data_IF_952646262311
#
_entry.id   IF_952646262311
#
_cell.length_a   1.000
_cell.length_b   1.000
_cell.length_c   1.000
_cell.angle_alpha   90.00
_cell.angle_beta   90.00
_cell.angle_gamma   90.00
#
_symmetry.space_group_name_H-M   'P 1'
#
loop_
_entity.id
_entity.type
_entity.pdbx_description
1 polymer ?
#
# COMPACT_ATOMS: atom_id res chain seq x y z
N UNK A 1 -98.34 -39.87 50.52
CA UNK A 1 -99.07 -38.55 49.91
C UNK A 1 -98.90 -39.01 48.41
N UNK A 2 -99.98 -39.57 47.60
CA UNK A 2 -101.09 -39.89 47.23
C UNK A 2 -101.21 -38.80 46.54
N UNK A 3 -102.39 -38.21 45.24
CA UNK A 3 -103.52 -39.00 45.28
C UNK A 3 -102.64 -39.43 43.32
N UNK A 4 -102.91 -41.04 43.37
CA UNK A 4 -103.45 -42.23 41.96
C UNK A 4 -104.82 -42.11 42.25
N UNK A 5 -105.54 -41.97 41.46
CA UNK A 5 -107.49 -42.30 41.41
C UNK A 5 -107.61 -41.29 40.23
N UNK A 6 -108.24 -41.94 38.89
CA UNK A 6 -108.62 -43.23 38.45
C UNK A 6 -108.35 -43.87 37.18
N UNK A 7 -107.73 -44.36 37.08
CA UNK A 7 -107.93 -45.63 35.92
C UNK A 7 -109.18 -46.39 36.33
N UNK A 8 -110.39 -46.26 35.05
CA UNK A 8 -111.62 -46.64 35.37
C UNK A 8 -112.41 -46.21 34.64
N UNK A 9 -112.25 -45.58 33.75
CA UNK A 9 -113.44 -45.21 32.54
C UNK A 9 -113.29 -45.76 31.02
N UNK A 10 -113.58 -47.02 31.52
CA UNK A 10 -114.06 -47.71 29.89
C UNK A 10 -113.39 -47.82 28.79
N UNK A 11 -112.84 -48.74 28.33
CA UNK A 11 -113.17 -50.04 28.09
C UNK A 11 -114.62 -50.15 27.62
N UNK A 12 -115.21 -49.36 26.76
CA UNK A 12 -116.85 -49.86 25.78
C UNK A 12 -116.26 -48.78 25.13
N UNK A 13 -115.83 -48.77 23.67
CA UNK A 13 -116.72 -49.72 22.86
C UNK A 13 -117.26 -49.32 21.80
N UNK A 14 -116.94 -48.93 20.04
CA UNK A 14 -117.75 -48.16 19.47
C UNK A 14 -118.94 -47.35 19.17
N UNK A 15 -117.95 -46.90 17.76
CA UNK A 15 -118.86 -46.45 16.67
C UNK A 15 -119.80 -45.47 16.33
N UNK A 16 -119.27 -44.71 15.39
CA UNK A 16 -119.71 -44.10 14.62
C UNK A 16 -120.30 -42.57 14.75
N UNK A 17 -120.04 -40.97 14.27
CA UNK A 17 -120.57 -40.37 13.01
C UNK A 17 -119.79 -39.60 12.21
N UNK A 18 -118.57 -40.03 11.44
CA UNK A 18 -118.14 -38.80 10.78
C UNK A 18 -118.93 -38.33 9.48
N UNK A 19 -119.60 -37.00 9.46
CA UNK A 19 -119.90 -35.81 8.37
C UNK A 19 -118.99 -35.53 7.09
N UNK A 20 -119.81 -35.63 6.75
CA UNK A 20 -118.94 -35.90 4.84
C UNK A 20 -118.05 -34.89 4.67
N UNK A 21 -118.22 -33.35 5.58
CA UNK A 21 -117.40 -32.27 5.08
C UNK A 21 -116.26 -32.24 4.80
N UNK A 22 -115.47 -32.81 6.17
CA UNK A 22 -114.10 -33.11 6.58
C UNK A 22 -113.48 -34.15 5.65
N UNK A 23 -113.82 -34.87 4.73
CA UNK A 23 -113.00 -35.29 3.78
C UNK A 23 -112.15 -35.04 2.78
N UNK A 24 -113.21 -33.89 2.62
CA UNK A 24 -112.53 -33.36 0.85
C UNK A 24 -110.66 -31.87 1.76
N UNK A 25 -110.89 -32.05 2.56
CA UNK A 25 -109.35 -30.71 3.16
C UNK A 25 -108.54 -32.05 3.40
N UNK A 26 -108.83 -33.02 4.25
CA UNK A 26 -107.28 -34.36 4.73
C UNK A 26 -107.20 -34.72 3.30
N UNK A 27 -107.95 -35.10 2.20
CA UNK A 27 -107.51 -36.25 1.13
C UNK A 27 -106.51 -35.69 0.46
N UNK A 28 -106.36 -33.82 -0.37
CA UNK A 28 -104.92 -33.29 -0.56
C UNK A 28 -103.89 -33.49 0.28
N UNK A 29 -104.22 -33.23 1.83
CA UNK A 29 -102.31 -33.29 2.33
C UNK A 29 -102.11 -34.78 2.87
N UNK A 30 -102.80 -35.95 2.31
CA UNK A 30 -102.36 -37.04 2.54
C UNK A 30 -101.74 -37.41 1.15
N UNK A 31 -102.31 -37.29 -0.21
CA UNK A 31 -101.75 -37.31 -1.19
C UNK A 31 -100.04 -36.46 -1.60
N UNK A 32 -99.89 -35.37 -1.24
CA UNK A 32 -99.23 -34.81 -1.33
C UNK A 32 -97.51 -35.09 -0.21
N UNK A 33 -97.78 -35.76 1.06
CA UNK A 33 -97.14 -36.17 2.20
C UNK A 33 -97.12 -37.79 1.56
N UNK A 34 -97.93 -38.23 1.15
CA UNK A 34 -97.37 -39.73 0.38
C UNK A 34 -96.57 -39.41 -0.60
N UNK A 35 -96.56 -38.63 -1.60
CA UNK A 35 -95.79 -38.30 -2.95
C UNK A 35 -94.52 -37.26 -2.54
N UNK A 36 -94.45 -36.75 -1.40
CA UNK A 36 -93.22 -36.02 -0.76
C UNK A 36 -92.32 -37.64 0.47
N UNK A 37 -93.39 -38.50 0.86
CA UNK A 37 -92.50 -39.41 1.71
C UNK A 37 -91.83 -40.55 0.87
N UNK A 38 -92.30 -40.50 -0.81
CA UNK A 38 -92.05 -41.55 -1.58
C UNK A 38 -90.43 -40.70 -2.95
N UNK A 39 -90.90 -39.69 -2.81
CA UNK A 39 -90.25 -38.96 -3.89
C UNK A 39 -88.64 -38.32 -2.99
N UNK A 40 -88.85 -38.30 -2.07
CA UNK A 40 -87.98 -37.59 -1.35
C UNK A 40 -86.50 -38.48 -1.16
N UNK A 41 -86.84 -40.14 -0.51
CA UNK A 41 -86.12 -41.32 -0.78
C UNK A 41 -85.79 -41.38 -2.18
N UNK A 42 -86.72 -41.64 -3.21
CA UNK A 42 -86.10 -41.97 -4.30
C UNK A 42 -85.33 -40.57 -5.25
N UNK A 43 -85.89 -39.67 -4.84
CA UNK A 43 -84.59 -38.30 -5.48
C UNK A 43 -83.12 -38.34 -4.26
N UNK A 44 -83.01 -38.77 -3.49
CA UNK A 44 -81.98 -39.42 -2.73
C UNK A 44 -81.09 -40.61 -3.24
N UNK A 45 -82.12 -41.53 -3.62
CA UNK A 45 -81.11 -42.58 -3.93
C UNK A 45 -80.81 -42.36 -5.70
N UNK A 46 -81.42 -41.63 -6.51
CA UNK A 46 -81.27 -41.03 -7.74
C UNK A 46 -79.72 -40.21 -7.46
N UNK A 47 -79.95 -39.50 -6.82
CA UNK A 47 -78.71 -38.14 -5.97
C UNK A 47 -77.33 -39.15 -6.06
N UNK A 48 -77.82 -39.96 -5.09
CA UNK A 48 -76.69 -41.29 -4.60
C UNK A 48 -76.20 -42.01 -5.49
N UNK A 49 -76.92 -42.25 -6.55
CA UNK A 49 -76.66 -43.26 -7.79
C UNK A 49 -76.00 -42.59 -8.84
N UNK A 50 -76.67 -41.27 -9.39
CA UNK A 50 -75.78 -40.00 -10.24
C UNK A 50 -74.54 -39.52 -9.43
N UNK A 51 -74.53 -40.14 -8.22
CA UNK A 51 -73.22 -39.82 -7.55
C UNK A 51 -71.86 -41.04 -7.84
N UNK A 52 -72.29 -42.08 -7.54
CA UNK A 52 -71.81 -43.26 -8.09
C UNK A 52 -71.13 -43.27 -9.35
N UNK A 53 -72.18 -42.97 -10.29
CA UNK A 53 -71.96 -42.59 -11.94
C UNK A 53 -70.98 -41.69 -12.44
N UNK A 54 -71.26 -40.62 -11.54
CA UNK A 54 -70.02 -39.58 -12.21
C UNK A 54 -68.89 -39.51 -11.32
N UNK A 55 -68.91 -40.29 -10.35
CA UNK A 55 -67.68 -39.94 -9.62
C UNK A 55 -67.19 -41.54 -9.58
N UNK A 56 -66.18 -41.91 -10.11
CA UNK A 56 -65.51 -43.58 -10.64
C UNK A 56 -65.02 -43.61 -9.04
N UNK A 57 -65.50 -44.43 -8.28
CA UNK A 57 -64.71 -44.43 -6.64
C UNK A 57 -64.00 -45.86 -7.20
N UNK A 58 -62.58 -45.60 -7.93
CA UNK A 58 -61.88 -46.80 -7.77
C UNK A 58 -61.62 -47.18 -6.06
N UNK A 59 -61.91 -48.42 -5.83
CA UNK A 59 -61.37 -48.76 -4.67
C UNK A 59 -60.10 -49.23 -4.44
N UNK A 60 -58.88 -48.23 -4.42
CA UNK A 60 -57.84 -48.30 -4.12
C UNK A 60 -57.84 -47.99 -2.40
N UNK A 61 -57.31 -48.96 -1.39
CA UNK A 61 -56.77 -49.18 -0.08
C UNK A 61 -55.59 -47.99 0.26
N UNK A 62 -55.36 -46.97 -0.45
CA UNK A 62 -54.30 -45.78 -0.16
C UNK A 62 -54.78 -44.74 -0.02
N UNK A 63 -55.12 -44.23 1.29
CA UNK A 63 -55.68 -43.24 1.63
C UNK A 63 -54.51 -42.02 1.93
N UNK A 64 -53.58 -42.18 0.90
CA UNK A 64 -52.73 -40.25 0.82
C UNK A 64 -53.85 -39.45 0.15
N UNK A 65 -53.95 -38.61 0.85
CA UNK A 65 -54.39 -37.20 0.63
C UNK A 65 -53.08 -36.58 -0.18
N UNK A 66 -54.41 -36.95 -1.81
CA UNK A 66 -54.25 -36.29 -3.11
C UNK A 66 -53.81 -34.62 -2.45
N UNK A 67 -52.64 -33.98 -2.00
CA UNK A 67 -52.43 -32.76 -2.31
C UNK A 67 -52.31 -32.62 -3.75
N UNK A 68 -53.32 -31.69 -4.25
CA UNK A 68 -53.28 -31.26 -5.50
C UNK A 68 -51.68 -32.00 -6.31
N UNK A 69 -51.68 -32.31 -6.97
CA UNK A 69 -50.20 -32.00 -8.06
C UNK A 69 -48.67 -31.98 -7.74
N UNK A 70 -48.31 -32.55 -8.00
CA UNK A 70 -47.09 -32.90 -7.66
C UNK A 70 -46.11 -31.78 -9.04
N UNK A 71 -46.67 -30.85 -9.17
CA UNK A 71 -46.04 -29.35 -9.66
C UNK A 71 -45.68 -28.97 -8.02
N UNK A 72 -44.37 -28.85 -7.86
CA UNK A 72 -42.80 -28.46 -7.36
C UNK A 72 -43.66 -27.26 -6.47
N UNK A 73 -44.58 -27.27 -5.46
CA UNK A 73 -44.74 -25.87 -4.98
C UNK A 73 -43.92 -25.18 -4.40
N UNK A 74 -43.52 -24.67 -5.97
CA UNK A 74 -42.15 -23.55 -5.21
C UNK A 74 -42.91 -23.04 -4.36
N UNK A 75 -42.60 -22.43 -2.69
CA UNK A 75 -42.62 -21.66 -1.62
C UNK A 75 -41.93 -20.12 -2.27
N UNK A 76 -43.25 -19.47 -2.28
CA UNK A 76 -42.59 -17.98 -2.84
C UNK A 76 -41.14 -17.72 -2.62
N UNK A 77 -40.59 -17.32 -3.25
CA UNK A 77 -39.74 -16.78 -2.73
C UNK A 77 -39.37 -15.77 -2.14
N UNK A 78 -38.68 -15.87 -0.63
CA UNK A 78 -38.99 -15.45 0.32
C UNK A 78 -38.41 -13.73 0.34
N UNK A 79 -39.48 -12.36 0.08
CA UNK A 79 -39.28 -11.72 0.45
C UNK A 79 -39.47 -10.96 1.81
N UNK A 80 -38.15 -10.54 2.32
CA UNK A 80 -38.42 -10.06 3.70
C UNK A 80 -38.23 -8.40 3.74
N UNK A 81 -38.12 -7.89 4.26
CA UNK A 81 -38.01 -5.63 4.60
C UNK A 81 -37.56 -5.90 6.17
N UNK A 82 -36.43 -4.81 6.23
CA UNK A 82 -35.86 -4.33 7.27
C UNK A 82 -35.05 -5.70 7.97
N UNK A 83 -34.62 -6.16 7.26
CA UNK A 83 -34.45 -7.52 7.29
C UNK A 83 -33.02 -7.83 8.59
N UNK A 84 -32.48 -8.07 9.35
CA UNK A 84 -31.13 -8.37 9.82
C UNK A 84 -30.53 -9.65 10.46
N UNK A 85 -29.48 -9.87 9.54
CA UNK A 85 -28.77 -11.34 9.65
C UNK A 85 -27.75 -10.75 11.07
N UNK A 86 -27.72 -12.11 11.76
CA UNK A 86 -26.66 -11.79 12.73
C UNK A 86 -25.79 -13.25 12.42
N UNK A 87 -24.16 -12.91 12.61
CA UNK A 87 -23.00 -13.69 11.76
C UNK A 87 -22.33 -13.97 12.39
N UNK A 88 -22.23 -14.96 13.28
CA UNK A 88 -21.14 -15.32 13.96
C UNK A 88 -19.68 -15.46 13.14
N UNK A 89 -18.97 -14.90 13.09
CA UNK A 89 -17.08 -14.59 12.63
C UNK A 89 -16.46 -15.74 13.46
N UNK A 90 -14.94 -15.20 13.41
CA UNK A 90 -14.13 -15.92 14.27
C UNK A 90 -13.83 -15.24 15.61
N UNK A 91 -13.81 -16.00 16.62
CA UNK A 91 -13.57 -15.94 17.87
C UNK A 91 -14.50 -15.60 18.57
N UNK A 92 -16.21 -16.05 17.99
CA UNK A 92 -17.43 -15.96 18.81
C UNK A 92 -17.33 -14.45 18.55
N UNK A 93 -17.16 -13.15 17.39
CA UNK A 93 -17.39 -12.11 17.46
C UNK A 93 -18.88 -12.16 16.67
N UNK A 94 -19.53 -10.74 16.77
CA UNK A 94 -20.87 -11.17 16.11
C UNK A 94 -20.51 -10.04 15.16
N UNK A 95 -21.32 -10.16 13.71
CA UNK A 95 -21.28 -9.58 12.70
C UNK A 95 -22.85 -8.91 12.26
N UNK A 96 -23.22 -7.71 11.98
CA UNK A 96 -24.67 -7.71 11.71
C UNK A 96 -24.64 -7.23 10.23
N UNK A 97 -25.45 -8.04 9.35
CA UNK A 97 -25.97 -7.40 8.02
C UNK A 97 -27.46 -6.67 8.07
N UNK A 98 -28.00 -5.54 7.47
CA UNK A 98 -29.07 -5.40 7.55
C UNK A 98 -29.49 -4.89 6.07
N UNK A 99 -30.68 -4.94 5.41
CA UNK A 99 -31.34 -5.00 4.36
C UNK A 99 -32.55 -4.24 4.47
N UNK A 100 -33.24 -3.01 3.56
CA UNK A 100 -34.30 -2.84 3.23
C UNK A 100 -34.82 -3.86 3.03
N UNK A 101 -34.87 -5.00 1.91
CA UNK A 101 -35.07 -5.38 1.06
C UNK A 101 -34.35 -6.79 0.83
N UNK A 102 -35.09 -7.63 1.26
CA UNK A 102 -34.18 -9.17 1.27
C UNK A 102 -35.12 -10.68 0.21
N UNK A 103 -34.29 -10.58 -0.53
CA UNK A 103 -35.08 -11.52 -1.72
C UNK A 103 -34.00 -13.05 -2.06
N UNK A 104 -34.81 -13.62 -1.40
CA UNK A 104 -34.37 -15.07 -1.66
C UNK A 104 -33.75 -15.39 -3.29
N UNK A 105 -33.04 -15.44 -3.92
CA UNK A 105 -32.74 -15.95 -5.00
C UNK A 105 -33.23 -17.74 -5.75
N UNK A 106 -33.10 -18.60 -5.05
CA UNK A 106 -33.72 -19.77 -5.25
C UNK A 106 -33.98 -20.33 -3.83
N UNK A 107 -35.25 -20.83 -3.69
CA UNK A 107 -35.59 -21.43 -2.72
C UNK A 107 -34.65 -22.53 -1.93
N UNK A 108 -34.50 -22.63 -0.32
CA UNK A 108 -33.70 -23.15 0.09
C UNK A 108 -32.19 -22.97 -0.21
N UNK A 109 -31.67 -22.18 -0.64
CA UNK A 109 -30.55 -22.06 -1.58
C UNK A 109 -29.45 -21.33 -0.56
N UNK A 110 -30.22 -20.80 0.39
CA UNK A 110 -30.22 -19.74 1.32
C UNK A 110 -28.81 -18.20 0.08
N UNK A 111 -29.26 -17.90 -0.70
CA UNK A 111 -28.71 -17.29 -1.62
C UNK A 111 -29.72 -15.76 -1.63
N UNK A 112 -29.38 -14.65 -1.18
CA UNK A 112 -30.41 -13.63 -1.13
C UNK A 112 -29.79 -12.39 -1.51
N UNK A 113 -30.32 -11.80 -2.85
CA UNK A 113 -30.66 -10.31 -3.08
C UNK A 113 -30.86 -9.25 -1.89
N UNK A 114 -30.00 -8.38 -2.26
CA UNK A 114 -30.12 -7.39 -0.80
C UNK A 114 -30.32 -5.84 -1.35
N UNK A 115 -31.02 -5.06 -0.91
CA UNK A 115 -31.47 -3.76 -1.48
C UNK A 115 -30.88 -2.61 -0.02
N UNK A 116 -30.06 -2.07 -0.40
CA UNK A 116 -29.32 -0.92 0.67
C UNK A 116 -28.81 -1.61 1.36
N UNK A 117 -27.95 -2.51 1.69
CA UNK A 117 -27.16 -3.36 2.21
C UNK A 117 -26.47 -2.46 3.48
N UNK A 118 -26.56 -2.75 4.53
CA UNK A 118 -25.48 -1.84 5.31
C UNK A 118 -25.01 -3.47 5.98
N UNK A 119 -23.70 -3.82 6.41
CA UNK A 119 -22.55 -4.32 7.02
C UNK A 119 -21.73 -3.82 8.14
N UNK A 120 -22.46 -4.05 9.38
CA UNK A 120 -21.31 -4.01 10.28
C UNK A 120 -20.73 -5.19 10.80
N UNK A 121 -19.02 -4.72 11.35
CA UNK A 121 -18.44 -5.76 11.88
C UNK A 121 -17.23 -4.76 12.87
N UNK A 122 -16.89 -5.66 13.59
CA UNK A 122 -15.72 -4.82 14.63
C UNK A 122 -14.17 -5.18 14.91
N UNK A 123 -13.04 -4.67 14.25
CA UNK A 123 -11.85 -4.63 14.39
C UNK A 123 -11.29 -3.89 15.74
N UNK A 124 -10.82 -4.57 16.83
CA UNK A 124 -10.46 -4.47 17.77
C UNK A 124 -11.18 -3.07 18.63
N UNK A 125 -12.10 -3.16 18.93
CA UNK A 125 -13.60 -2.54 19.44
C UNK A 125 -13.45 -1.15 18.57
N UNK A 126 -13.20 -1.03 17.65
CA UNK A 126 -13.72 0.02 16.50
C UNK A 126 -14.52 -0.81 15.24
N UNK A 127 -15.50 0.04 15.12
CA UNK A 127 -16.94 -0.20 14.00
C UNK A 127 -15.84 -0.15 12.49
N UNK A 128 -16.40 -1.37 12.12
CA UNK A 128 -16.31 -1.42 10.23
C UNK A 128 -17.43 -1.44 9.75
N UNK A 129 -17.91 -0.35 8.80
CA UNK A 129 -19.57 -0.63 8.21
C UNK A 129 -19.14 -0.88 6.42
N UNK A 130 -20.36 -0.93 5.81
CA UNK A 130 -20.19 -1.59 4.40
C UNK A 130 -21.70 -1.20 4.16
N UNK A 131 -21.85 -0.71 3.13
CA UNK A 131 -23.14 -0.11 2.97
C UNK A 131 -22.75 -0.49 0.96
N UNK A 132 -23.71 -0.50 0.57
CA UNK A 132 -24.00 -0.11 -1.18
C UNK A 132 -25.52 -0.25 -1.47
N UNK A 133 -25.48 -0.06 -3.18
CA UNK A 133 -27.11 0.33 -3.28
C UNK A 133 -27.45 -1.01 -3.23
N UNK A 134 -27.42 -1.64 -3.49
CA UNK A 134 -27.14 -3.41 -4.00
C UNK A 134 -26.39 -4.62 -3.41
N UNK A 135 -26.71 -5.53 -2.98
CA UNK A 135 -26.08 -6.87 -3.30
C UNK A 135 -26.04 -8.47 -3.22
N UNK A 136 -25.53 -9.17 -3.33
CA UNK A 136 -26.21 -10.26 -2.93
C UNK A 136 -25.28 -11.23 -1.40
N UNK A 137 -26.26 -11.74 -0.52
CA UNK A 137 -25.65 -12.66 0.16
C UNK A 137 -25.66 -14.39 0.00
N UNK A 138 -24.76 -14.59 0.55
CA UNK A 138 -24.59 -16.20 0.39
C UNK A 138 -24.19 -16.40 2.05
N UNK A 139 -25.49 -16.89 2.41
CA UNK A 139 -25.33 -17.14 4.08
C UNK A 139 -24.37 -18.72 4.29
N UNK A 140 -24.69 -19.82 3.60
CA UNK A 140 -24.10 -20.89 3.57
C UNK A 140 -22.35 -20.78 3.63
N UNK A 141 -22.56 -19.88 2.71
CA UNK A 141 -20.34 -19.53 2.65
C UNK A 141 -19.92 -18.03 3.40
N UNK A 142 -20.84 -17.05 3.85
CA UNK A 142 -20.76 -16.15 4.59
C UNK A 142 -20.38 -15.47 3.53
N UNK A 143 -20.26 -15.32 2.52
CA UNK A 143 -19.92 -14.57 1.34
C UNK A 143 -21.13 -13.08 1.05
N UNK A 144 -20.51 -11.81 1.50
CA UNK A 144 -21.16 -10.54 1.16
C UNK A 144 -20.75 -9.94 -0.27
N UNK A 145 -21.27 -10.06 -1.56
CA UNK A 145 -21.49 -9.05 -2.56
C UNK A 145 -21.70 -8.03 -2.71
N UNK A 146 -20.88 -6.63 -3.10
CA UNK A 146 -21.88 -5.52 -2.67
C UNK A 146 -21.64 -4.76 -4.66
N UNK A 147 -22.55 -4.24 -4.50
CA UNK A 147 -22.83 -3.45 -5.85
C UNK A 147 -23.37 -2.15 -5.72
N UNK A 148 -22.46 -0.72 -6.53
CA UNK A 148 -23.26 0.04 -6.95
C UNK A 148 -22.93 1.33 -5.34
N UNK A 149 -21.75 2.38 -5.38
CA UNK A 149 -21.85 2.80 -4.54
C UNK A 149 -21.49 2.31 -3.51
N UNK A 150 -20.52 1.68 -3.15
CA UNK A 150 -20.01 0.46 -2.00
C UNK A 150 -18.95 1.43 -1.12
N UNK A 151 -19.47 2.11 -0.16
CA UNK A 151 -18.53 2.72 1.04
C UNK A 151 -18.11 1.74 2.05
N UNK A 152 -16.97 1.88 2.66
CA UNK A 152 -16.59 1.21 3.58
C UNK A 152 -16.36 2.55 4.28
N UNK A 153 -16.92 2.47 6.23
CA UNK A 153 -16.39 3.12 6.93
C UNK A 153 -15.91 2.70 8.08
N UNK A 154 -14.15 2.99 8.61
CA UNK A 154 -13.58 2.63 9.82
C UNK A 154 -13.37 3.47 10.62
N UNK A 155 -14.47 3.31 11.92
CA UNK A 155 -14.33 4.80 12.73
C UNK A 155 -14.52 5.55 12.61
N UNK A 156 -15.07 6.11 11.31
CA UNK A 156 -15.07 7.97 11.10
C UNK A 156 -13.89 8.09 11.01
N UNK A 157 -12.81 7.46 10.74
CA UNK A 157 -11.62 7.76 10.85
C UNK A 157 -11.00 7.51 9.33
N UNK A 158 -11.73 7.13 8.42
CA UNK A 158 -11.19 6.52 7.40
C UNK A 158 -12.70 6.29 6.16
N UNK A 159 -12.82 6.91 5.16
CA UNK A 159 -13.72 6.38 4.10
C UNK A 159 -13.19 5.80 2.68
N UNK A 160 -13.62 4.57 2.29
CA UNK A 160 -13.27 3.86 1.26
C UNK A 160 -14.24 3.60 0.27
N UNK A 161 -14.15 3.95 -0.93
CA UNK A 161 -14.85 4.13 -2.01
C UNK A 161 -14.41 3.27 -3.40
N UNK A 162 -15.66 2.11 -3.82
CA UNK A 162 -15.84 1.65 -5.04
C UNK A 162 -17.10 1.47 -5.48
N UNK A 163 -16.73 0.98 -6.88
CA UNK A 163 -18.21 0.23 -7.44
C UNK A 163 -18.38 -1.08 -7.44
N UNK A 164 -18.04 -1.88 -6.58
CA UNK A 164 -17.88 -2.53 -5.97
C UNK A 164 -17.09 -3.73 -5.06
N UNK A 165 -17.34 -4.35 -3.94
CA UNK A 165 -16.71 -5.00 -3.49
C UNK A 165 -17.13 -6.16 -3.10
N UNK A 166 -16.54 -7.40 -3.02
CA UNK A 166 -16.88 -8.71 -1.70
C UNK A 166 -16.20 -8.83 -0.70
N UNK A 167 -17.00 -9.48 0.53
CA UNK A 167 -16.01 -9.30 1.70
C UNK A 167 -16.95 -11.36 2.47
N UNK A 168 -15.88 -11.53 2.75
CA UNK A 168 -16.20 -13.28 3.15
C UNK A 168 -15.91 -12.94 5.09
N UNK A 169 -17.17 -13.22 5.66
CA UNK A 169 -16.97 -12.99 7.06
C UNK A 169 -16.39 -14.28 7.75
N UNK A 170 -16.31 -15.27 7.50
CA UNK A 170 -15.96 -16.40 7.41
C UNK A 170 -14.35 -16.15 7.78
N UNK A 171 -14.05 -15.92 6.87
CA UNK A 171 -12.54 -15.39 6.62
C UNK A 171 -11.87 -14.09 6.61
N UNK A 172 -12.73 -13.28 6.94
CA UNK A 172 -12.56 -12.22 7.39
C UNK A 172 -11.67 -11.02 6.84
N UNK A 173 -11.71 -12.12 5.22
CA UNK A 173 -11.04 -11.07 3.97
C UNK A 173 -12.07 -10.49 2.95
N UNK A 174 -11.58 -9.16 2.26
CA UNK A 174 -12.14 -8.84 1.10
C UNK A 174 -11.44 -8.82 -0.06
N UNK A 175 -12.15 -8.26 -1.02
CA UNK A 175 -11.56 -7.61 -2.50
C UNK A 175 -12.45 -6.69 -3.18
N UNK A 176 -11.55 -5.80 -4.16
CA UNK A 176 -12.63 -5.03 -4.99
C UNK A 176 -11.46 -5.84 -6.52
N UNK A 177 -12.39 -5.28 -7.60
CA UNK A 177 -11.40 -5.39 -9.12
C UNK A 177 -11.49 -4.04 -9.56
N UNK A 178 -12.65 -3.02 -8.92
CA UNK A 178 -12.90 -1.86 -9.43
C UNK A 178 -11.60 -0.47 -8.39
N UNK A 179 -11.89 0.55 -9.36
CA UNK A 179 -11.25 1.26 -8.33
C UNK A 179 -11.59 2.29 -7.14
N UNK A 180 -10.38 2.01 -6.07
CA UNK A 180 -10.66 2.32 -5.07
C UNK A 180 -10.40 3.35 -4.83
N UNK A 181 -11.12 4.78 -3.54
CA UNK A 181 -10.86 5.51 -3.09
C UNK A 181 -10.96 5.68 -2.06
N UNK A 182 -9.85 6.12 -1.17
CA UNK A 182 -9.40 6.44 0.15
C UNK A 182 -9.13 7.45 0.76
N UNK A 183 -10.38 8.21 1.40
CA UNK A 183 -9.97 9.15 2.55
C UNK A 183 -9.83 8.98 3.89
N UNK A 184 -9.38 9.58 4.50
CA UNK A 184 -8.87 8.94 5.45
C UNK A 184 -8.27 10.18 6.53
N UNK A 185 -8.03 10.48 7.77
CA UNK A 185 -7.13 11.85 8.87
C UNK A 185 -5.52 11.28 8.40
N UNK A 186 -5.32 9.81 7.86
CA UNK A 186 -3.68 9.37 7.83
C UNK A 186 -3.62 10.68 6.19
N UNK A 187 -4.26 10.55 5.75
CA UNK A 187 -4.37 10.75 4.19
C UNK A 187 -5.49 9.62 3.22
N UNK A 188 -4.65 10.16 1.99
CA UNK A 188 -5.76 9.79 0.51
C UNK A 188 -4.79 8.29 -0.12
N UNK A 189 -5.73 7.81 -0.66
CA UNK A 189 -5.10 6.88 -1.57
C UNK A 189 -6.10 6.46 -2.49
N UNK A 190 -5.65 5.92 -3.89
CA UNK A 190 -6.44 5.54 -5.37
C UNK A 190 -5.39 4.09 -5.49
N UNK A 191 -6.38 3.08 -5.89
CA UNK A 191 -5.23 2.61 -6.77
C UNK A 191 -6.63 1.56 -7.90
N UNK A 192 -6.59 0.84 -8.78
CA UNK A 192 -7.37 -0.13 -9.78
C UNK A 192 -7.79 -1.00 -8.88
N UNK A 193 -7.29 -2.16 -7.85
CA UNK A 193 -8.15 -2.85 -6.90
C UNK A 193 -7.46 -2.91 -5.76
N UNK A 194 -7.67 -3.27 -4.91
CA UNK A 194 -7.21 -3.61 -3.27
C UNK A 194 -7.97 -5.19 -2.66
N UNK A 195 -7.11 -5.61 -1.79
CA UNK A 195 -7.50 -6.56 -1.17
C UNK A 195 -7.57 -6.46 0.22
N UNK A 196 -7.79 -6.90 1.33
CA UNK A 196 -7.74 -6.29 2.91
C UNK A 196 -7.94 -7.87 3.39
N UNK A 197 -7.04 -7.86 4.81
CA UNK A 197 -7.52 -9.39 5.76
C UNK A 197 -7.51 -8.45 6.54
N UNK A 198 -8.54 -8.87 7.42
CA UNK A 198 -8.70 -8.10 9.10
C UNK A 198 -7.77 -9.05 9.91
N UNK A 199 -7.87 -10.56 9.75
CA UNK A 199 -6.75 -10.96 10.69
C UNK A 199 -5.84 -10.54 10.73
N UNK A 200 -4.64 -10.45 9.12
CA UNK A 200 -3.65 -9.98 9.36
C UNK A 200 -3.56 -8.17 9.71
N UNK A 201 -4.34 -7.64 9.43
CA UNK A 201 -4.72 -6.34 9.36
C UNK A 201 -3.29 -4.99 8.42
N UNK A 202 -3.97 -6.07 7.15
CA UNK A 202 -3.20 -5.43 5.86
C UNK A 202 -4.25 -5.49 5.11
N UNK A 203 -3.95 -3.99 4.02
CA UNK A 203 -4.72 -3.96 3.17
C UNK A 203 -3.56 -3.39 1.73
N UNK A 204 -4.19 -4.34 0.95
CA UNK A 204 -3.12 -4.37 -0.55
C UNK A 204 -3.62 -3.48 -1.61
N UNK A 205 -2.62 -2.43 -2.15
CA UNK A 205 -3.66 -1.57 -3.43
C UNK A 205 -2.70 -2.21 -4.61
N UNK A 206 -3.82 -2.18 -5.52
CA UNK A 206 -2.91 -3.04 -6.43
C UNK A 206 -2.97 -2.50 -7.97
N UNK A 207 -2.41 -2.19 -9.16
CA UNK A 207 -1.99 -1.06 -9.99
C UNK A 207 -2.37 0.43 -10.08
N UNK A 208 -1.88 1.37 -10.43
CA UNK A 208 -1.69 2.77 -10.09
C UNK A 208 -1.77 3.23 -8.61
N UNK A 209 -1.12 2.77 -8.01
CA UNK A 209 -1.25 3.30 -6.67
C UNK A 209 -1.06 4.14 -6.31
N UNK A 210 -1.97 5.32 -5.94
CA UNK A 210 -1.28 6.87 -5.91
C UNK A 210 -1.94 6.90 -4.55
N UNK A 211 -0.93 7.52 -3.43
CA UNK A 211 -0.99 7.90 -1.71
C UNK A 211 -0.34 9.27 -1.88
N UNK A 212 -1.47 9.92 -0.74
CA UNK A 212 -0.95 11.13 -0.17
C UNK A 212 -1.13 11.93 1.15
N UNK A 213 -0.36 12.42 1.52
CA UNK A 213 -0.50 12.70 3.06
C UNK A 213 0.31 14.20 3.23
N UNK A 214 -0.37 15.59 3.56
CA UNK A 214 0.18 16.74 3.50
C UNK A 214 1.35 16.48 2.39
N UNK A 215 2.41 17.30 2.14
CA UNK A 215 2.96 17.64 1.72
C UNK A 215 4.18 16.20 0.33
N UNK A 216 3.49 15.35 1.33
CA UNK A 216 3.87 13.73 0.77
C UNK A 216 3.22 13.15 -0.20
N UNK A 217 3.96 12.58 -1.47
CA UNK A 217 3.31 11.73 -2.49
C UNK A 217 3.68 10.18 -2.80
N UNK A 218 3.15 9.57 -2.94
CA UNK A 218 4.04 8.45 -3.17
C UNK A 218 3.08 7.93 -4.30
N UNK A 219 3.35 7.28 -5.38
CA UNK A 219 3.15 6.42 -7.25
C UNK A 219 3.98 5.26 -7.00
N UNK A 220 2.90 4.10 -7.32
CA UNK A 220 3.48 3.01 -7.95
C UNK A 220 2.54 2.73 -9.34
N UNK A 221 3.36 1.87 -10.02
CA UNK A 221 2.68 1.19 -10.81
C UNK A 221 2.06 -0.20 -10.24
N UNK A 222 2.71 -0.81 -9.71
CA UNK A 222 2.95 -1.96 -9.28
C UNK A 222 1.75 -1.87 -8.11
N UNK A 223 2.09 -2.10 -6.62
CA UNK A 223 1.51 -2.27 -5.25
C UNK A 223 2.26 -1.89 -4.37
N UNK A 224 1.19 -1.96 -3.40
CA UNK A 224 1.89 -0.39 -1.94
C UNK A 224 0.84 -2.27 -0.98
N UNK A 225 1.66 -2.11 -0.21
CA UNK A 225 1.60 -3.18 0.99
C UNK A 225 1.13 -2.15 2.02
N UNK A 226 0.01 -1.97 3.06
CA UNK A 226 -0.15 -1.36 4.89
C UNK A 226 -0.53 -2.53 5.20
N UNK A 227 0.58 -2.70 6.58
CA UNK A 227 0.46 -3.21 7.85
C UNK A 227 0.12 -2.49 8.92
N UNK A 228 -1.76 -2.59 9.48
CA UNK A 228 -1.82 -1.35 10.01
C UNK A 228 -0.90 -1.57 11.27
N UNK A 229 -1.08 -3.01 12.06
CA UNK A 229 -0.83 -3.26 12.97
C UNK A 229 0.50 -2.61 13.56
N UNK A 230 1.78 -2.73 12.22
CA UNK A 230 3.16 -2.41 12.19
C UNK A 230 3.36 -0.89 12.03
N UNK A 231 2.36 -0.27 11.58
CA UNK A 231 2.58 1.24 10.91
C UNK A 231 3.38 1.02 9.95
N UNK A 232 3.44 0.47 8.86
CA UNK A 232 4.36 -0.26 8.23
C UNK A 232 3.92 0.11 6.85
N UNK A 233 4.94 0.46 5.86
CA UNK A 233 3.94 0.11 4.24
C UNK A 233 5.41 -0.06 3.13
N UNK A 234 4.84 -0.89 2.88
CA UNK A 234 5.61 -1.63 1.12
C UNK A 234 5.55 -1.55 0.25
N UNK A 235 6.07 -0.60 -0.46
CA UNK A 235 5.55 -0.96 -1.91
C UNK A 235 7.11 -0.93 -2.94
N UNK A 236 6.31 -1.57 -4.52
CA UNK A 236 7.87 -1.98 -5.67
C UNK A 236 7.66 -0.79 -6.38
N UNK A 237 8.41 -0.53 -6.86
CA UNK A 237 8.67 0.32 -7.83
C UNK A 237 8.34 1.81 -7.50
N UNK A 238 8.13 2.53 -6.31
CA UNK A 238 7.84 3.69 -5.71
C UNK A 238 8.64 4.55 -6.37
N UNK A 239 7.94 5.74 -6.49
CA UNK A 239 8.13 7.23 -6.70
C UNK A 239 7.54 7.99 -5.45
N UNK A 240 8.29 8.50 -4.38
CA UNK A 240 7.95 9.01 -3.47
C UNK A 240 8.64 10.83 -3.47
N UNK A 241 7.71 11.41 -3.06
CA UNK A 241 7.70 12.82 -3.57
C UNK A 241 7.44 13.72 -1.81
N UNK A 242 8.43 14.22 -1.82
CA UNK A 242 8.19 15.31 -0.72
C UNK A 242 8.70 16.94 -0.89
N UNK A 243 7.12 17.71 -1.10
CA UNK A 243 8.01 18.53 -1.71
C UNK A 243 8.56 18.70 -2.88
N UNK A 244 9.88 19.24 -3.10
CA UNK A 244 10.67 19.02 -3.68
C UNK A 244 11.59 17.72 -4.02
N UNK A 245 11.87 17.41 -3.41
CA UNK A 245 12.56 16.18 -3.09
C UNK A 245 11.85 14.68 -3.68
N UNK A 246 12.42 14.18 -4.24
CA UNK A 246 11.94 12.69 -4.71
C UNK A 246 13.07 11.72 -4.09
N UNK A 247 12.29 10.72 -4.20
CA UNK A 247 12.85 9.23 -3.41
C UNK A 247 12.36 8.48 -4.80
N UNK A 248 13.34 7.42 -5.58
CA UNK A 248 12.96 6.29 -5.80
C UNK A 248 13.83 4.93 -5.50
N UNK A 249 12.50 3.88 -5.86
CA UNK A 249 13.68 2.44 -5.75
C UNK A 249 12.94 1.46 -6.07
N UNK A 250 13.16 0.58 -6.10
CA UNK A 250 12.95 -1.44 -7.13
C UNK A 250 11.67 -1.82 -5.78
N UNK A 251 12.39 -1.33 -4.47
CA UNK A 251 11.55 -1.52 -3.19
C UNK A 251 11.73 -0.35 -2.13
N UNK A 252 10.75 0.27 -1.90
CA UNK A 252 10.59 1.16 -0.50
C UNK A 252 9.58 0.68 0.39
N UNK A 253 10.22 0.75 2.14
CA UNK A 253 9.73 0.72 2.75
C UNK A 253 9.85 1.39 4.08
N UNK A 254 8.54 1.74 4.43
CA UNK A 254 9.06 2.79 5.11
C UNK A 254 7.41 2.75 6.29
N UNK A 255 8.20 3.40 8.08
CA UNK A 255 7.36 3.52 9.22
C UNK A 255 7.12 4.43 9.95
N UNK A 256 5.92 4.45 10.31
CA UNK A 256 5.33 5.45 10.54
C UNK A 256 5.01 5.97 11.79
N UNK A 257 5.33 6.86 12.54
CA UNK A 257 5.55 7.41 14.12
C UNK A 257 3.50 6.79 14.58
N UNK A 258 3.68 6.63 15.26
CA UNK A 258 2.15 6.54 16.20
C UNK A 258 1.10 7.58 16.30
N UNK A 259 1.06 8.09 15.13
CA UNK A 259 0.32 9.94 15.51
C UNK A 259 -1.04 10.09 14.32
N UNK A 260 -1.81 10.82 14.59
CA UNK A 260 -2.73 11.44 13.83
C UNK A 260 -2.17 11.39 12.19
N UNK A 261 -1.16 11.50 11.63
CA UNK A 261 -0.53 12.39 10.94
C UNK A 261 0.51 11.02 10.04
N UNK A 262 0.68 10.95 8.70
CA UNK A 262 1.88 10.06 8.07
C UNK A 262 2.85 10.64 8.54
N UNK A 263 3.75 10.65 9.59
CA UNK A 263 4.97 11.02 10.12
C UNK A 263 6.06 9.77 9.58
N UNK A 264 6.69 10.04 8.73
CA UNK A 264 7.92 8.87 8.43
C UNK A 264 8.67 9.15 9.79
N UNK A 265 9.24 7.91 10.76
CA UNK A 265 9.58 8.04 11.45
C UNK A 265 11.25 7.21 10.45
N UNK A 266 10.96 6.30 9.73
CA UNK A 266 12.64 5.49 9.13
C UNK A 266 11.81 4.88 7.55
N UNK A 267 12.60 5.12 6.81
CA UNK A 267 12.27 4.62 5.31
C UNK A 267 13.46 3.62 4.75
N UNK A 268 13.51 2.64 4.26
CA UNK A 268 14.63 2.16 2.96
C UNK A 268 13.81 1.82 2.07
N UNK A 269 14.93 2.05 1.05
CA UNK A 269 14.81 1.76 -0.20
C UNK A 269 16.04 1.27 -0.62
N UNK A 270 15.75 0.15 -1.74
CA UNK A 270 16.75 -0.83 -2.13
C UNK A 270 15.99 -1.38 -3.39
N UNK A 271 17.41 -1.46 -4.10
CA UNK A 271 17.12 -1.92 -5.42
C UNK A 271 17.28 0.09 -6.30
N UNK A 272 18.27 -0.05 -6.78
CA UNK A 272 18.05 1.75 -8.10
C UNK A 272 17.39 2.56 -7.06
N UNK A 273 17.67 2.98 -5.25
CA UNK A 273 17.60 3.80 -5.21
C UNK A 273 18.15 5.23 -5.86
N UNK A 274 17.67 6.26 -5.74
CA UNK A 274 17.97 7.78 -6.58
C UNK A 274 17.36 8.48 -5.81
N UNK A 275 17.76 9.55 -5.15
CA UNK A 275 17.78 10.42 -4.43
C UNK A 275 17.84 12.23 -5.52
N UNK A 276 16.53 12.64 -5.23
CA UNK A 276 16.78 14.08 -6.00
C UNK A 276 16.48 15.07 -4.41
N UNK A 277 17.50 16.35 -4.38
CA UNK A 277 16.58 17.32 -3.69
C UNK A 277 17.69 18.46 -3.78
N UNK A 278 17.07 19.46 -4.18
CA UNK A 278 17.66 20.63 -4.37
C UNK A 278 18.57 20.97 -5.60
N UNK A 279 18.07 20.01 -6.48
CA UNK A 279 19.18 20.07 -7.78
C UNK A 279 20.37 19.12 -8.10
N UNK A 280 20.59 18.34 -6.48
CA UNK A 280 21.39 17.67 -6.67
C UNK A 280 20.83 15.92 -6.83
N UNK A 281 21.88 15.43 -7.24
CA UNK A 281 21.52 13.80 -7.68
C UNK A 281 22.01 12.78 -6.25
N UNK A 282 21.40 11.65 -5.74
CA UNK A 282 22.13 10.80 -5.77
C UNK A 282 21.92 9.21 -5.86
N UNK A 283 22.56 8.50 -6.25
CA UNK A 283 22.31 6.78 -6.19
C UNK A 283 23.42 6.02 -5.52
N UNK A 284 22.68 4.60 -5.30
CA UNK A 284 23.45 4.04 -4.83
C UNK A 284 22.28 2.52 -4.99
N UNK A 285 23.06 1.51 -4.38
CA UNK A 285 22.13 0.21 -4.52
C UNK A 285 21.10 0.20 -3.42
N UNK A 286 21.06 0.46 -1.83
CA UNK A 286 20.44 0.95 -0.90
C UNK A 286 20.88 2.67 -0.56
N UNK A 287 19.31 2.85 0.18
CA UNK A 287 18.95 3.90 1.34
C UNK A 287 18.77 3.56 2.58
N UNK A 288 18.94 4.09 3.93
CA UNK A 288 18.45 4.42 4.77
C UNK A 288 17.90 5.78 5.38
N UNK A 289 16.86 6.10 5.46
CA UNK A 289 16.56 7.48 6.27
C UNK A 289 15.54 6.97 7.82
N UNK A 290 16.84 8.08 8.48
CA UNK A 290 16.16 8.40 9.93
C UNK A 290 15.85 9.59 10.35
N UNK A 291 14.57 9.70 10.47
CA UNK A 291 14.02 11.18 10.64
C UNK A 291 14.17 11.73 12.23
N UNK A 292 14.64 10.74 13.18
CA UNK A 292 14.74 11.37 14.40
C UNK A 292 16.66 11.79 14.37
N UNK A 293 17.27 11.73 13.47
CA UNK A 293 18.71 12.04 13.43
C UNK A 293 18.80 12.97 12.34
N UNK A 294 17.58 13.11 11.33
CA UNK A 294 18.18 13.67 10.28
C UNK A 294 19.40 12.94 9.35
N UNK A 295 19.70 11.67 9.17
CA UNK A 295 20.69 11.02 8.73
C UNK A 295 19.89 10.10 7.83
N UNK A 296 20.86 10.45 6.55
CA UNK A 296 20.19 9.19 5.12
C UNK A 296 21.91 8.36 4.68
N UNK A 297 21.48 7.12 4.74
CA UNK A 297 22.99 6.81 4.76
C UNK A 297 22.80 6.01 3.08
N UNK A 298 23.57 6.27 2.05
CA UNK A 298 23.94 5.50 1.03
C UNK A 298 24.48 4.42 1.01
N UNK A 299 24.46 2.93 0.35
CA UNK A 299 25.35 1.81 0.44
C UNK A 299 25.20 1.41 -0.95
N UNK A 300 26.51 1.27 -1.27
CA UNK A 300 27.30 -0.38 -2.25
C UNK A 300 26.22 0.85 -3.60
N UNK A 301 27.67 1.04 -4.47
CA UNK A 301 27.43 1.93 -5.93
C UNK A 301 27.64 3.36 -6.06
N UNK A 302 27.40 4.32 -4.31
CA UNK A 302 27.45 5.13 -3.97
C UNK A 302 27.70 6.44 -5.38
N UNK A 303 26.94 7.25 -5.99
CA UNK A 303 27.03 8.38 -6.73
C UNK A 303 26.54 9.31 -6.16
N UNK A 304 26.98 10.55 -6.03
CA UNK A 304 26.55 11.94 -5.75
C UNK A 304 27.22 12.94 -6.80
N UNK A 305 25.79 13.73 -7.70
CA UNK A 305 26.10 14.67 -8.23
C UNK A 305 25.80 16.15 -7.96
N UNK A 306 26.39 17.03 -8.01
CA UNK A 306 25.71 18.23 -7.40
C UNK A 306 25.29 19.26 -8.61
N UNK A 307 24.64 19.93 -8.21
CA UNK A 307 23.61 21.00 -9.24
C UNK A 307 24.60 21.66 -10.31
N UNK A 308 25.64 21.66 -9.55
CA UNK A 308 26.83 22.70 -10.69
C UNK A 308 27.74 21.16 -11.47
N UNK A 309 27.71 19.97 -11.35
CA UNK A 309 27.91 18.89 -12.22
C UNK A 309 29.33 18.27 -11.36
N UNK A 310 29.50 18.43 -9.98
CA UNK A 310 30.59 17.75 -9.65
C UNK A 310 30.25 16.09 -9.47
N UNK A 311 31.19 15.26 -9.61
CA UNK A 311 30.68 13.81 -9.39
C UNK A 311 31.14 13.13 -8.60
N UNK A 312 30.76 12.61 -6.99
CA UNK A 312 31.93 11.84 -6.19
C UNK A 312 31.16 10.57 -6.15
N UNK A 313 31.93 9.40 -6.38
CA UNK A 313 31.57 8.42 -5.50
C UNK A 313 32.24 7.48 -4.23
N UNK A 314 31.53 6.95 -3.64
CA UNK A 314 31.98 5.98 -2.91
C UNK A 314 31.25 4.50 -2.17
N UNK A 315 31.99 3.82 -1.63
CA UNK A 315 31.27 2.57 -0.96
C UNK A 315 30.00 3.10 -0.05
N UNK A 316 30.53 3.49 0.77
CA UNK A 316 29.03 4.55 1.48
C UNK A 316 29.22 5.87 1.85
N UNK A 317 28.07 6.24 1.65
CA UNK A 317 27.40 7.98 1.92
C UNK A 317 26.50 8.02 2.90
N UNK A 318 27.26 9.10 3.45
CA UNK A 318 26.03 9.56 4.85
C UNK A 318 25.84 11.16 4.45
N UNK A 319 24.40 11.65 4.45
CA UNK A 319 24.28 12.77 4.93
C UNK A 319 23.71 12.86 6.31
N UNK A 320 24.05 14.47 6.32
CA UNK A 320 23.52 15.40 8.01
C UNK A 320 22.59 15.97 7.34
N UNK A 321 21.33 16.19 7.29
CA UNK A 321 20.50 17.43 7.56
C UNK A 321 20.88 18.27 8.47
N UNK A 322 21.11 18.31 9.64
CA UNK A 322 21.32 18.64 10.78
C UNK A 322 22.84 19.91 10.41
N UNK A 323 23.71 18.62 10.33
CA UNK A 323 25.14 18.74 10.25
C UNK A 323 25.87 19.73 8.54
N UNK A 324 24.20 19.43 7.41
CA UNK A 324 24.86 19.63 6.12
C UNK A 324 25.96 19.07 5.61
N UNK A 325 26.63 18.05 5.94
CA UNK A 325 27.46 17.40 5.72
C UNK A 325 27.30 15.97 5.34
N UNK A 326 28.25 15.71 4.03
CA UNK A 326 28.05 14.32 3.29
C UNK A 326 29.20 13.99 3.61
N UNK A 327 29.78 12.66 4.46
CA UNK A 327 30.70 11.55 4.22
C UNK A 327 30.62 10.73 3.42
N UNK A 328 31.90 10.12 2.76
CA UNK A 328 31.51 9.07 1.89
C UNK A 328 32.80 8.20 2.47
N UNK A 329 32.81 7.25 2.24
CA UNK A 329 33.75 6.21 3.06
C UNK A 329 33.84 5.02 2.14
N UNK A 330 35.50 5.04 2.01
CA UNK A 330 36.26 4.00 1.06
C UNK A 330 36.09 4.41 0.18
N UNK A 331 37.31 4.25 -1.14
CA UNK A 331 37.59 4.29 -2.31
C UNK A 331 36.78 5.82 -3.23
N UNK A 332 37.09 6.60 -2.25
CA UNK A 332 36.28 8.07 -2.30
C UNK A 332 37.02 8.36 -3.72
N UNK A 333 36.33 8.74 -4.75
CA UNK A 333 36.62 9.81 -5.87
C UNK A 333 35.87 10.88 -6.54
N UNK A 334 36.37 11.90 -7.01
CA UNK A 334 35.72 12.91 -7.23
C UNK A 334 36.21 13.67 -8.05
N UNK A 335 35.24 13.98 -9.31
CA UNK A 335 35.74 14.70 -10.52
C UNK A 335 34.71 15.81 -10.79
N UNK A 336 35.64 16.69 -11.22
CA UNK A 336 35.06 17.72 -11.64
C UNK A 336 34.81 18.26 -13.14
N UNK A 337 34.13 19.72 -13.46
CA UNK A 337 33.86 19.93 -14.64
C UNK A 337 35.53 20.66 -15.13
N UNK A 338 36.33 20.66 -14.93
CA UNK A 338 37.68 21.36 -15.35
C UNK A 338 38.73 20.13 -15.49
N UNK A 339 38.22 18.27 -15.50
CA UNK A 339 38.48 17.21 -15.97
C UNK A 339 39.99 16.79 -14.70
N UNK A 340 40.20 17.63 -13.28
CA UNK A 340 40.57 16.44 -11.95
C UNK A 340 40.37 15.44 -11.65
N UNK A 341 40.55 14.86 -11.54
CA UNK A 341 40.10 13.69 -10.36
C UNK A 341 40.85 13.76 -9.09
N UNK A 342 40.22 13.47 -8.06
CA UNK A 342 40.61 13.61 -6.67
C UNK A 342 40.22 12.22 -6.45
N UNK A 343 40.87 11.22 -6.11
CA UNK A 343 40.74 10.06 -5.10
C UNK A 343 41.74 9.86 -3.73
N UNK A 344 41.26 9.85 -2.39
CA UNK A 344 41.21 8.93 -1.43
C UNK A 344 40.30 8.13 -0.49
N UNK A 345 40.83 7.50 0.43
CA UNK A 345 40.18 6.77 1.43
C UNK A 345 38.58 7.10 2.17
N UNK A 346 39.03 8.25 2.46
CA UNK A 346 37.84 9.22 3.05
C UNK A 346 37.50 10.81 2.50
N UNK A 347 36.38 11.28 2.64
CA UNK A 347 35.92 12.89 2.41
C UNK A 347 35.01 12.82 2.82
N UNK A 348 35.11 14.19 3.42
CA UNK A 348 33.64 15.22 3.67
C UNK A 348 33.49 15.98 3.16
N UNK A 349 32.03 16.30 2.53
CA UNK A 349 31.79 17.63 2.36
C UNK A 349 30.89 18.15 3.18
N UNK A 350 31.48 19.65 3.11
CA UNK A 350 30.99 20.76 4.24
C UNK A 350 30.20 21.58 3.25
N UNK A 351 28.63 21.36 3.43
CA UNK A 351 27.93 22.56 2.52
C UNK A 351 27.59 23.93 3.06
N UNK A 352 28.31 23.85 4.02
CA UNK A 352 27.67 25.39 4.13
C UNK A 352 29.20 26.13 4.21
N UNK A 353 30.40 25.92 4.31
CA UNK A 353 31.83 26.17 4.24
C UNK A 353 32.04 25.83 2.80
N UNK A 354 31.21 24.95 2.03
CA UNK A 354 31.95 24.82 0.50
C UNK A 354 33.50 24.09 0.39
N UNK A 355 33.67 23.79 1.61
CA UNK A 355 34.60 22.67 1.55
C UNK A 355 35.19 21.26 1.50
N UNK A 356 35.57 20.43 0.52
CA UNK A 356 35.85 18.89 0.05
C UNK A 356 37.02 18.53 1.08
N UNK A 357 37.04 18.20 2.26
CA UNK A 357 38.33 17.45 3.10
C UNK A 357 38.10 15.70 2.37
N UNK A 358 39.79 15.30 1.80
CA UNK A 358 40.11 14.37 1.57
C UNK A 358 41.26 13.87 2.63
N UNK A 359 40.40 12.27 2.96
CA UNK A 359 41.74 11.68 3.75
C UNK A 359 42.41 10.53 3.99
N UNK A 360 43.50 10.23 4.31
CA UNK A 360 44.06 9.03 3.63
C UNK A 360 44.32 8.61 2.47
N UNK A 361 45.64 8.32 1.81
CA UNK A 361 46.14 8.52 0.61
C UNK A 361 45.42 9.39 -0.39
N UNK A 362 45.83 10.75 -0.07
CA UNK A 362 45.23 11.58 -1.24
C UNK A 362 46.05 11.25 -2.59
N UNK A 363 45.22 11.74 -3.40
CA UNK A 363 45.53 11.51 -5.17
C UNK A 363 45.19 12.59 -6.18
N UNK A 364 45.75 13.82 -6.33
CA UNK A 364 45.13 14.71 -7.13
C UNK A 364 45.64 14.39 -8.75
N UNK A 365 45.12 14.08 -9.73
CA UNK A 365 45.58 14.16 -10.97
C UNK A 365 44.49 15.34 -11.97
N UNK A 366 45.28 15.85 -12.69
CA UNK A 366 45.15 17.10 -13.30
C UNK A 366 46.41 17.29 -14.42
N UNK A 367 45.84 16.45 -15.67
CA UNK A 367 46.54 16.32 -17.22
C UNK A 367 48.27 15.24 -16.31
N UNK A 368 49.39 15.94 -16.71
CA UNK A 368 50.09 15.00 -16.43
C UNK A 368 50.53 15.03 -14.96
N UNK A 369 49.98 16.19 -14.28
CA UNK A 369 50.37 16.38 -12.85
C UNK A 369 49.87 15.74 -12.03
N UNK A 370 50.40 15.32 -10.79
CA UNK A 370 49.44 13.66 -10.16
C UNK A 370 50.42 14.89 -8.30
N UNK A 371 49.56 15.26 -7.57
CA UNK A 371 49.66 15.68 -6.09
C UNK A 371 49.11 14.41 -5.17
N UNK A 372 50.09 14.22 -4.06
CA UNK A 372 49.49 12.74 -3.29
C UNK A 372 50.11 13.82 -2.00
N UNK A 373 49.27 13.34 -1.07
CA UNK A 373 49.18 13.79 0.63
C UNK A 373 48.50 12.49 1.48
N UNK A 374 48.85 12.63 2.75
CA UNK A 374 47.98 12.34 3.72
C UNK A 374 46.47 13.10 3.70
N UNK A 375 46.24 14.33 3.45
CA UNK A 375 45.54 15.18 3.67
C UNK A 375 44.93 15.88 2.39
N UNK A 376 44.14 16.62 2.32
CA UNK A 376 43.80 17.48 1.39
C UNK A 376 42.63 18.20 1.31
N UNK A 377 42.57 19.62 1.55
CA UNK A 377 40.95 20.29 1.61
C UNK A 377 41.01 21.47 0.41
N UNK A 378 39.88 21.03 -0.43
CA UNK A 378 39.25 21.56 -2.04
C UNK A 378 38.69 22.68 -0.84
N UNK A 379 38.66 24.14 -1.47
CA UNK A 379 38.17 25.16 -0.75
C UNK A 379 37.02 25.77 -2.55
N UNK A 380 36.00 25.50 -2.78
CA UNK A 380 35.37 25.27 -3.71
C UNK A 380 35.16 26.60 -4.43
N UNK A 381 35.16 27.72 -3.11
CA UNK A 381 34.93 29.32 -3.93
C UNK A 381 36.03 29.77 -4.05
N UNK A 382 37.21 29.23 -3.95
CA UNK A 382 38.73 29.98 -4.30
C UNK A 382 39.13 28.73 -5.20
N UNK A 383 38.65 27.82 -5.67
CA UNK A 383 39.46 27.18 -6.27
C UNK A 383 40.45 26.19 -6.62
N UNK A 384 41.13 26.29 -5.07
CA UNK A 384 42.43 25.65 -4.45
C UNK A 384 42.79 24.34 -3.74
N UNK A 385 43.59 23.59 -3.37
CA UNK A 385 44.01 22.44 -2.83
C UNK A 385 44.68 23.15 -1.48
N UNK A 386 44.32 22.55 -0.60
CA UNK A 386 45.31 22.76 0.71
C UNK A 386 45.98 21.16 0.59
N UNK A 387 47.14 21.27 0.96
CA UNK A 387 47.30 19.39 1.09
C UNK A 387 48.68 19.83 2.04
N UNK A 388 48.60 18.65 3.22
CA UNK A 388 49.36 18.68 4.78
C UNK A 388 49.69 17.59 5.13
N UNK A 389 50.81 17.58 5.52
CA UNK A 389 51.89 16.10 5.90
C UNK A 389 52.21 15.61 4.12
N UNK A 390 53.64 15.67 4.44
CA UNK A 390 54.27 14.70 3.33
C UNK A 390 53.86 14.96 1.88
N UNK A 391 53.79 16.08 1.26
CA UNK A 391 53.17 16.74 -0.07
C UNK A 391 54.13 16.09 -0.99
N UNK A 392 54.17 15.58 -1.96
CA UNK A 392 54.32 15.12 -3.18
C UNK A 392 54.12 14.99 -4.24
N UNK A 393 54.83 16.14 -5.65
CA UNK A 393 54.25 16.85 -6.68
C UNK A 393 54.76 15.79 -7.77
N UNK A 394 54.16 15.36 -8.96
CA UNK A 394 54.91 14.38 -9.89
C UNK A 394 54.65 15.22 -11.41
N UNK A 395 55.43 15.62 -12.22
CA UNK A 395 54.81 15.84 -13.38
C UNK A 395 56.05 15.62 -14.22
N UNK A 396 55.58 14.59 -15.59
CA UNK A 396 56.60 14.42 -16.32
C UNK A 396 57.75 13.84 -16.35
N UNK A 397 57.79 12.79 -14.89
CA UNK A 397 59.06 12.16 -14.20
C UNK A 397 59.67 13.31 -12.95
N UNK A 398 59.33 14.37 -13.19
CA UNK A 398 60.09 15.39 -12.28
C UNK A 398 59.06 15.48 -10.89
N UNK A 399 60.23 15.69 -10.01
CA UNK A 399 59.39 15.59 -8.88
C UNK A 399 59.54 16.35 -7.43
N UNK A 400 58.71 16.93 -6.58
CA UNK A 400 58.56 17.95 -5.51
C UNK A 400 58.22 17.28 -4.37
N UNK A 401 59.21 17.58 -3.63
CA UNK A 401 58.45 16.99 -2.21
C UNK A 401 58.44 18.23 -1.12
N UNK A 402 56.97 18.33 -0.15
CA UNK A 402 57.16 19.54 0.78
C UNK A 402 56.17 18.82 1.97
N UNK A 403 56.47 19.51 3.51
CA UNK A 403 55.43 19.24 4.46
C UNK A 403 53.58 19.82 3.92
N UNK A 404 53.57 20.74 3.44
CA UNK A 404 52.35 21.52 2.92
C UNK A 404 52.52 22.14 1.56
N UNK A 405 51.40 22.40 0.79
CA UNK A 405 51.65 23.24 -0.37
C UNK A 405 49.97 23.79 -1.02
N UNK A 406 50.16 24.02 -1.55
CA UNK A 406 48.48 24.50 -1.85
C UNK A 406 48.87 24.78 -3.57
N UNK A 407 47.77 24.04 -4.11
CA UNK A 407 47.57 24.25 -5.50
C UNK A 407 46.10 24.97 -6.01
N UNK A 408 46.43 25.65 -7.08
CA UNK A 408 45.81 26.98 -7.56
C UNK A 408 45.07 26.06 -8.88
N UNK A 409 43.92 25.89 -9.00
CA UNK A 409 43.46 25.01 -10.15
C UNK A 409 43.42 25.76 -11.14
N UNK A 410 42.69 26.92 -11.63
CA UNK A 410 42.79 27.50 -12.44
C UNK A 410 44.08 28.17 -13.18
N UNK A 411 44.83 28.59 -11.94
CA UNK A 411 46.18 29.31 -12.52
C UNK A 411 47.17 28.33 -12.76
N UNK A 412 46.93 26.81 -12.43
CA UNK A 412 48.20 25.68 -12.70
C UNK A 412 49.19 25.89 -11.87
N UNK A 413 49.14 26.48 -10.90
CA UNK A 413 50.53 26.76 -10.04
C UNK A 413 50.24 25.92 -8.50
N UNK A 414 51.39 25.41 -8.46
CA UNK A 414 51.57 24.67 -7.20
C UNK A 414 52.54 25.76 -6.26
N UNK A 415 52.10 25.89 -4.74
CA UNK A 415 53.23 26.45 -3.94
C UNK A 415 53.24 25.27 -2.54
N UNK A 416 55.03 24.73 -2.65
CA UNK A 416 55.28 24.34 -1.85
C UNK A 416 56.10 24.84 -0.73
N UNK A 417 55.56 24.11 0.47
CA UNK A 417 55.91 25.12 1.81
C UNK A 417 56.61 24.06 2.97
N UNK A 418 57.89 24.49 3.61
CA UNK A 418 58.65 24.06 4.48
C UNK A 418 59.14 22.20 3.79
N UNK A 419 60.87 22.22 4.15
CA UNK A 419 60.93 21.54 3.36
C UNK A 419 60.97 20.40 1.95
N UNK A 420 61.22 21.97 1.33
CA UNK A 420 61.17 21.50 -0.46
C UNK A 420 62.72 20.95 -0.69
N UNK A 421 62.03 19.72 -1.46
CA UNK A 421 63.06 19.06 -2.38
C UNK A 421 62.35 19.20 -3.54
N UNK A 422 63.39 19.53 -4.98
CA UNK A 422 62.66 19.34 -6.46
C UNK A 422 63.84 18.49 -6.83
N UNK A 423 63.55 17.15 -7.55
CA UNK A 423 64.80 16.11 -8.11
C UNK A 423 63.87 16.63 -9.78
N UNK A 424 64.62 17.25 -10.93
CA UNK A 424 64.39 17.01 -12.21
C UNK A 424 65.52 16.50 -13.14
N UNK A 425 65.44 16.00 -14.27
CA UNK A 425 66.62 15.04 -14.70
C UNK A 425 68.32 15.13 -13.80
N UNK A 426 67.52 14.07 -12.80
CA UNK A 426 68.87 13.69 -11.79
C UNK A 426 69.61 14.72 -10.80
N UNK A 427 69.18 16.08 -11.23
CA UNK A 427 69.53 16.92 -10.70
C UNK A 427 68.67 17.18 -9.16
N UNK A 428 69.14 18.09 -8.12
CA UNK A 428 68.24 18.00 -6.62
C UNK A 428 68.56 19.48 -6.19
N UNK A 429 67.50 20.10 -6.08
CA UNK A 429 67.68 21.38 -5.10
C UNK A 429 66.78 21.04 -3.90
N UNK A 430 67.60 21.90 -2.85
CA UNK A 430 66.22 21.71 -1.91
C UNK A 430 66.30 23.42 -1.33
N UNK A 431 64.97 24.00 -0.87
CA UNK A 431 65.13 25.14 -0.80
C UNK A 431 63.79 25.14 0.70
N UNK A 432 63.14 26.03 1.33
CA UNK A 432 62.05 26.13 2.13
C UNK A 432 60.73 25.97 1.03
N UNK A 433 60.30 27.11 0.17
CA UNK A 433 59.65 27.35 -0.30
C UNK A 433 59.94 27.53 -2.08
N UNK A 434 58.48 26.42 -2.67
CA UNK A 434 58.80 26.73 -4.17
C UNK A 434 57.60 27.06 -4.94
N UNK A 435 57.54 27.67 -5.88
CA UNK A 435 56.60 28.24 -6.43
C UNK A 435 57.09 27.43 -8.13
N UNK A 436 55.98 26.34 -8.85
CA UNK A 436 56.28 26.11 -9.88
C UNK A 436 54.62 26.77 -10.78
N UNK A 437 55.07 27.13 -11.94
CA UNK A 437 53.96 27.05 -12.68
C UNK A 437 54.09 25.91 -13.97
N UNK A 438 52.80 25.33 -13.72
CA UNK A 438 53.15 24.08 -14.92
C UNK A 438 52.73 24.33 -16.06
N UNK A 439 52.38 25.02 -16.21
CA UNK A 439 51.76 26.30 -17.68
C UNK A 439 53.22 26.12 -18.49
N UNK A 440 54.31 27.28 -17.81
CA UNK A 440 55.51 27.33 -18.32
C UNK A 440 56.39 26.09 -18.11
N UNK A 441 55.82 25.36 -17.18
CA UNK A 441 57.14 24.57 -16.29
C UNK A 441 58.27 24.97 -15.88
N UNK A 442 57.94 26.65 -15.46
CA UNK A 442 59.17 27.07 -14.62
C UNK A 442 58.55 26.64 -13.09
N UNK A 443 59.67 26.50 -12.22
CA UNK A 443 59.85 26.41 -10.81
C UNK A 443 61.17 27.84 -10.37
N UNK A 444 60.53 28.56 -9.07
CA UNK A 444 61.02 29.11 -8.40
C UNK A 444 61.22 28.76 -7.06
N UNK A 445 62.59 28.95 -6.68
CA UNK A 445 62.94 27.99 -5.04
C UNK A 445 63.20 29.23 -4.34
N UNK A 446 62.84 29.36 -2.98
CA UNK A 446 62.99 30.18 -2.13
C UNK A 446 63.61 30.02 -0.53
N UNK A 447 64.98 30.54 -0.44
CA UNK A 447 65.61 29.99 1.02
C UNK A 447 64.53 30.65 2.05
N UNK A 448 64.43 29.98 3.24
CA UNK A 448 64.08 30.70 4.76
C UNK A 448 64.49 31.99 4.76
N UNK A 449 64.48 32.64 5.57
CA UNK A 449 64.65 34.05 5.78
C UNK A 449 66.44 33.67 6.67
N UNK A 450 67.59 34.40 6.25
CA UNK A 450 68.67 33.75 6.69
C UNK A 450 69.22 32.59 6.31
N UNK A 451 68.40 31.76 5.50
CA UNK A 451 69.11 30.56 5.23
C UNK A 451 69.88 30.32 3.80
N UNK A 452 70.03 28.99 3.44
CA UNK A 452 70.73 28.71 1.88
C UNK A 452 69.91 28.26 0.82
N UNK A 453 69.66 27.77 -0.32
CA UNK A 453 69.26 27.09 -0.68
C UNK A 453 70.62 26.00 -1.49
N UNK A 454 70.59 24.78 -1.72
CA UNK A 454 71.83 23.85 -1.76
C UNK A 454 70.74 23.11 -2.77
N UNK A 455 71.97 22.47 -4.03
CA UNK A 455 71.47 21.31 -4.37
C UNK A 455 72.86 20.62 -5.24
N UNK A 456 72.12 19.03 -6.05
CA UNK A 456 73.67 18.71 -6.32
C UNK A 456 73.20 18.81 -7.75
N UNK A 457 73.75 19.36 -8.87
CA UNK A 457 73.67 19.13 -10.40
C UNK A 457 74.51 18.36 -10.77
N UNK A 458 74.07 18.08 -11.91
CA UNK A 458 74.82 17.07 -12.90
C UNK A 458 75.14 17.81 -14.36
N UNK A 459 76.16 17.91 -14.35
CA UNK A 459 75.97 18.80 -15.89
C UNK A 459 75.86 17.48 -16.94
N UNK A 460 74.66 18.27 -17.84
CA UNK A 460 74.21 17.38 -18.74
C UNK A 460 75.41 17.77 -19.86
N UNK A 461 76.42 16.39 -20.10
CA UNK A 461 77.26 16.54 -21.25
C UNK A 461 76.43 17.05 -22.15
N UNK A 462 76.30 18.03 -22.93
CA UNK A 462 75.71 18.43 -23.72
C UNK A 462 76.73 17.81 -24.85
N UNK A 463 76.16 16.28 -25.61
CA UNK A 463 76.54 15.78 -27.09
C UNK A 463 76.54 17.22 -27.72
N UNK A 464 77.94 17.45 -27.79
CA UNK A 464 77.97 18.48 -29.06
C UNK A 464 77.47 18.48 -30.47
N UNK A 465 75.98 18.42 -31.04
CA UNK A 465 76.30 18.81 -32.11
C UNK A 465 76.81 19.30 -33.31
N UNK A 466 77.92 19.01 -33.13
CA UNK A 466 79.18 19.35 -33.92
C UNK A 466 79.03 18.81 -35.26
N UNK A 467 78.25 19.44 -36.82
CA UNK A 467 78.62 18.84 -37.61
C UNK A 467 79.22 17.38 -37.80
N UNK A 468 78.08 16.52 -38.79
CA UNK A 468 78.25 15.79 -40.20
C UNK A 468 76.61 16.04 -40.94
#
# INVERSE_FOLDING_TARGET
>A
MFETQKIDSFFSGEKNLLDEEEKIFISRRTRVVRFLKLFLPCLTALLLGVGVVLFDFETNNDTTIALADDEKIYFEKFRMKNTVFEITEKDNQFSTLKADIVEETEPGKKMYNLVNPDAKTLDNGKVITLTARNGKYNQNKQILDLKTDVVSNYNHQMEIKTSSATYNFATEYGYGNEKVIGNGEKGYFEADKFTFSKPKGIITLINNVYMKSGDTELRTPDKAVMFMNENKFVSANATVKKGNDTLKGDTITAFFKDTKRFEIDRAFSNGHTEIRSEGKKAFADRGEYEAKTGLVKLFDNVKIIDASGYTATADIGIYSSTKKTFTLQNNVKVKDKSGYTAVAKNGIYDLNNKTFTLLNNVRIDKGNNVITAPKAIYFQQKDEFRFYDDVKVTQDGNTATALSGVYFIKKNIAELEHNVVITKDGNVVRGDKAISDFNTSKSRLVAKKGGRISGKLIESTLKDKKDK
#
